data_IF_840378268614
#
_entry.id   IF_840378268614
#
_cell.length_a   1.000
_cell.length_b   1.000
_cell.length_c   1.000
_cell.angle_alpha   90.00
_cell.angle_beta   90.00
_cell.angle_gamma   90.00
#
_symmetry.space_group_name_H-M   'P 1'
#
loop_
_entity.id
_entity.type
_entity.pdbx_description
1 polymer ?
#
# COMPACT_ATOMS: atom_id res chain seq x y z
N UNK A 1 -40.44 -52.30 -39.49
CA UNK A 1 -40.18 -51.62 -40.15
C UNK A 1 -41.33 -50.81 -41.16
N UNK A 2 -42.08 -49.75 -40.12
CA UNK A 2 -43.30 -48.93 -40.94
C UNK A 2 -43.84 -47.65 -40.79
N UNK A 3 -43.91 -47.06 -41.53
CA UNK A 3 -45.13 -45.77 -41.16
C UNK A 3 -44.96 -45.01 -39.97
N UNK A 4 -45.29 -43.85 -39.88
CA UNK A 4 -45.94 -43.06 -40.59
C UNK A 4 -45.92 -41.28 -39.85
N UNK A 5 -44.89 -39.79 -40.33
CA UNK A 5 -46.35 -39.20 -40.90
C UNK A 5 -46.93 -38.37 -39.95
N UNK A 6 -46.50 -37.28 -40.01
CA UNK A 6 -47.39 -35.83 -39.77
C UNK A 6 -47.98 -35.81 -38.48
N UNK A 7 -48.23 -34.58 -37.85
CA UNK A 7 -48.71 -33.16 -38.25
C UNK A 7 -48.20 -32.52 -36.74
N UNK A 8 -48.15 -30.94 -37.41
CA UNK A 8 -47.81 -30.02 -36.28
C UNK A 8 -49.16 -29.76 -34.85
N UNK A 9 -48.73 -28.68 -34.19
CA UNK A 9 -48.66 -27.58 -33.71
C UNK A 9 -48.26 -27.04 -32.07
N UNK A 10 -47.54 -26.27 -32.20
CA UNK A 10 -47.78 -25.16 -31.42
C UNK A 10 -48.04 -25.26 -29.73
N UNK A 11 -47.56 -24.75 -28.63
CA UNK A 11 -47.42 -23.87 -27.78
C UNK A 11 -46.21 -23.12 -27.26
N UNK A 12 -46.27 -21.81 -27.64
CA UNK A 12 -45.29 -20.75 -27.05
C UNK A 12 -46.16 -20.75 -25.30
N UNK A 13 -45.19 -20.84 -24.46
CA UNK A 13 -45.59 -20.66 -23.47
C UNK A 13 -44.22 -19.23 -23.23
N UNK A 14 -44.56 -18.33 -23.11
CA UNK A 14 -43.61 -16.79 -23.03
C UNK A 14 -44.27 -16.51 -21.85
N UNK A 15 -43.16 -17.07 -20.93
CA UNK A 15 -43.03 -16.59 -19.44
C UNK A 15 -42.59 -15.58 -19.28
N UNK A 16 -43.18 -14.43 -19.01
CA UNK A 16 -42.25 -13.31 -19.02
C UNK A 16 -42.09 -12.87 -17.40
N UNK A 17 -41.05 -13.64 -16.80
CA UNK A 17 -40.15 -12.96 -15.58
C UNK A 17 -39.56 -11.98 -15.89
N UNK A 18 -40.50 -10.87 -15.20
CA UNK A 18 -39.95 -9.69 -15.34
C UNK A 18 -38.67 -9.51 -14.39
N UNK A 19 -37.10 -9.19 -14.39
CA UNK A 19 -36.12 -8.99 -14.14
C UNK A 19 -35.92 -8.06 -13.42
N UNK A 20 -36.06 -7.60 -12.23
CA UNK A 20 -36.43 -6.49 -11.75
C UNK A 20 -34.81 -6.78 -11.15
N UNK A 21 -34.11 -6.28 -12.41
CA UNK A 21 -32.66 -6.09 -12.25
C UNK A 21 -32.47 -4.43 -11.71
N UNK A 22 -32.78 -4.06 -10.00
CA UNK A 22 -32.24 -3.04 -9.63
C UNK A 22 -31.24 -2.71 -9.36
N UNK A 23 -30.36 -1.95 -10.33
CA UNK A 23 -28.98 -1.26 -10.77
C UNK A 23 -28.97 -0.26 -9.95
N UNK A 24 -29.11 -0.49 -8.54
CA UNK A 24 -28.60 0.30 -7.48
C UNK A 24 -27.07 0.91 -7.53
N UNK A 25 -26.61 1.89 -8.88
CA UNK A 25 -25.25 2.20 -8.19
C UNK A 25 -25.23 2.68 -7.27
N UNK A 26 -24.80 2.17 -6.11
CA UNK A 26 -24.32 2.40 -5.16
C UNK A 26 -22.88 2.96 -5.45
N UNK A 27 -22.46 4.61 -5.79
CA UNK A 27 -21.02 4.97 -5.37
C UNK A 27 -20.41 4.58 -4.10
N UNK A 28 -19.72 3.71 -4.71
CA UNK A 28 -18.50 3.31 -3.77
C UNK A 28 -17.71 3.66 -3.60
N UNK A 29 -17.63 5.08 -2.56
CA UNK A 29 -16.41 5.73 -1.79
C UNK A 29 -15.14 5.25 -1.77
N UNK A 30 -14.20 5.20 -2.40
CA UNK A 30 -12.85 4.35 -2.13
C UNK A 30 -12.77 4.37 -0.78
N UNK A 31 -12.02 3.15 -0.26
CA UNK A 31 -11.63 3.07 1.53
C UNK A 31 -10.82 4.30 1.48
N UNK A 32 -11.10 4.96 2.61
CA UNK A 32 -9.73 5.55 2.75
C UNK A 32 -8.30 5.02 2.72
N UNK A 33 -7.02 5.71 2.19
CA UNK A 33 -6.23 5.58 1.94
C UNK A 33 -5.54 4.95 3.27
N UNK A 34 -5.33 3.74 3.41
CA UNK A 34 -4.41 3.15 4.50
C UNK A 34 -3.10 3.31 4.87
N UNK A 35 -2.60 4.55 6.46
CA UNK A 35 -1.37 5.18 6.56
C UNK A 35 -1.15 4.16 6.95
N UNK A 36 0.73 4.28 7.49
CA UNK A 36 1.17 3.26 8.16
C UNK A 36 2.33 4.67 8.90
N UNK A 37 2.31 4.42 10.36
CA UNK A 37 2.88 5.46 10.80
C UNK A 37 4.68 5.24 11.70
N UNK A 38 5.23 4.40 11.00
CA UNK A 38 7.03 3.65 11.34
C UNK A 38 7.87 5.34 12.14
N UNK A 39 8.44 4.92 13.16
CA UNK A 39 9.01 5.85 13.99
C UNK A 39 10.96 5.34 13.57
N UNK A 40 11.30 6.69 12.92
CA UNK A 40 12.91 6.32 12.81
C UNK A 40 13.44 7.70 13.80
N UNK A 41 14.73 6.67 13.68
CA UNK A 41 15.81 8.51 13.92
C UNK A 41 16.10 9.20 13.40
N UNK A 42 16.60 10.29 12.90
CA UNK A 42 16.80 11.39 12.41
C UNK A 42 18.27 10.75 11.48
N UNK A 43 18.96 9.74 12.37
CA UNK A 43 20.18 8.99 11.83
C UNK A 43 19.78 8.09 10.59
N UNK A 44 19.25 7.66 10.86
CA UNK A 44 17.83 6.23 10.08
C UNK A 44 17.39 6.93 8.99
N UNK A 45 16.78 7.81 8.98
CA UNK A 45 15.92 8.86 8.08
C UNK A 45 17.17 9.11 6.71
N UNK A 46 18.09 9.97 6.85
CA UNK A 46 19.43 10.19 6.15
C UNK A 46 19.74 9.00 5.68
N UNK A 47 20.37 7.58 6.61
CA UNK A 47 20.66 6.76 6.07
C UNK A 47 19.80 5.95 4.74
N UNK A 48 18.45 6.07 5.00
CA UNK A 48 17.62 5.64 4.59
C UNK A 48 17.40 6.28 3.09
N UNK A 49 17.09 7.26 2.76
CA UNK A 49 17.41 8.43 1.83
C UNK A 49 18.55 8.27 0.99
N UNK A 50 19.85 8.31 1.86
CA UNK A 50 21.20 8.04 0.93
C UNK A 50 21.20 6.57 0.57
N UNK A 51 20.82 5.72 1.35
CA UNK A 51 20.41 4.31 0.28
C UNK A 51 20.04 3.82 -0.63
N UNK A 52 18.73 4.75 -0.35
CA UNK A 52 17.52 4.76 -2.27
C UNK A 52 18.25 5.24 -2.99
N UNK A 53 18.69 6.96 -2.77
CA UNK A 53 19.64 7.29 -3.69
C UNK A 53 20.73 6.88 -4.45
N UNK A 54 21.27 5.80 -4.07
CA UNK A 54 21.70 4.69 -4.65
C UNK A 54 21.49 3.65 -5.60
N UNK A 55 20.20 3.59 -5.75
CA UNK A 55 19.56 2.25 -6.47
C UNK A 55 19.54 2.78 -7.63
N UNK A 56 19.65 2.07 -8.58
CA UNK A 56 19.33 1.99 -10.13
C UNK A 56 17.84 1.86 -10.42
N UNK A 57 17.30 2.74 -10.87
CA UNK A 57 16.11 3.12 -11.35
C UNK A 57 15.36 2.68 -12.98
N UNK A 58 14.55 1.72 -12.53
CA UNK A 58 14.13 1.66 -14.06
C UNK A 58 12.63 2.95 -14.78
N UNK A 59 12.49 2.53 -15.66
CA UNK A 59 11.57 3.76 -15.96
C UNK A 59 10.58 3.72 -15.75
N UNK A 60 9.43 2.34 -15.15
CA UNK A 60 8.53 2.48 -14.98
C UNK A 60 8.46 2.52 -13.09
N UNK A 61 9.61 2.60 -12.63
CA UNK A 61 10.12 2.66 -10.92
C UNK A 61 10.00 4.40 -10.40
N UNK A 62 10.26 5.56 -11.41
CA UNK A 62 10.60 7.19 -11.44
C UNK A 62 9.70 7.65 -10.73
N UNK A 63 8.12 7.78 -10.59
CA UNK A 63 7.52 7.78 -10.40
C UNK A 63 7.62 7.55 -8.51
N UNK A 64 7.82 5.95 -8.28
CA UNK A 64 7.70 5.52 -7.07
C UNK A 64 8.73 6.09 -6.13
N UNK A 65 9.90 6.31 -6.68
CA UNK A 65 11.16 6.68 -6.41
C UNK A 65 11.06 7.99 -5.99
N UNK A 66 10.45 8.85 -6.95
CA UNK A 66 10.20 10.09 -6.63
C UNK A 66 8.98 10.52 -5.42
N UNK A 67 7.96 9.49 -5.00
CA UNK A 67 7.66 10.27 -3.89
C UNK A 67 7.65 9.58 -2.84
N UNK A 68 8.52 8.39 -2.54
CA UNK A 68 9.71 7.98 -1.95
C UNK A 68 10.28 9.08 -1.12
N UNK A 69 11.34 8.98 -2.03
CA UNK A 69 12.38 10.45 -1.93
C UNK A 69 11.81 11.73 -1.36
N UNK A 70 10.40 12.31 -1.98
CA UNK A 70 9.79 13.60 -1.41
C UNK A 70 9.51 13.12 -0.13
N UNK A 71 8.57 12.13 0.40
CA UNK A 71 8.08 11.78 1.70
C UNK A 71 9.42 11.71 2.59
N UNK A 72 10.49 11.14 2.71
CA UNK A 72 11.90 11.27 3.40
C UNK A 72 12.26 12.40 3.06
N UNK A 73 12.21 13.36 2.45
CA UNK A 73 12.94 14.46 2.44
C UNK A 73 12.25 15.60 3.14
N UNK A 74 10.75 15.77 2.89
CA UNK A 74 9.29 16.47 3.69
C UNK A 74 9.82 15.93 5.28
N UNK A 75 9.89 14.92 5.79
CA UNK A 75 10.55 14.32 6.92
C UNK A 75 11.83 15.13 7.87
N UNK A 76 12.39 14.92 7.03
CA UNK A 76 13.94 15.62 7.34
C UNK A 76 13.60 17.25 7.16
N UNK A 77 13.16 17.72 6.30
CA UNK A 77 12.99 19.13 6.25
C UNK A 77 11.60 19.62 7.50
N UNK A 78 11.10 18.78 8.20
CA UNK A 78 10.06 18.68 9.03
C UNK A 78 10.75 18.49 10.29
N UNK A 79 11.17 17.34 10.75
CA UNK A 79 12.18 17.56 11.74
C UNK A 79 13.06 18.78 11.93
N UNK A 80 13.70 19.33 11.14
CA UNK A 80 14.64 20.56 10.63
C UNK A 80 13.84 21.72 11.41
N UNK A 81 12.51 22.11 10.62
CA UNK A 81 12.13 23.15 11.31
C UNK A 81 11.72 22.74 12.72
N UNK A 82 11.35 21.94 13.16
CA UNK A 82 10.79 21.72 14.81
C UNK A 82 12.09 22.14 15.58
N UNK A 83 13.45 22.60 15.15
CA UNK A 83 14.54 21.89 16.13
C UNK A 83 14.64 20.89 16.87
N UNK A 84 14.51 19.76 15.51
CA UNK A 84 14.82 17.84 16.04
C UNK A 84 15.59 17.91 15.08
N UNK A 85 16.97 18.68 15.31
CA UNK A 85 18.07 17.87 13.92
C UNK A 85 19.13 16.64 14.36
N UNK A 86 19.33 16.50 15.84
CA UNK A 86 19.84 15.88 16.18
C UNK A 86 19.69 14.30 15.35
N UNK A 87 21.06 13.38 15.40
CA UNK A 87 20.78 12.10 14.46
C UNK A 87 19.72 11.07 15.92
N UNK A 88 19.78 11.33 16.65
CA UNK A 88 18.84 10.51 17.61
C UNK A 88 17.32 10.62 17.67
N UNK A 89 17.16 11.86 17.95
CA UNK A 89 15.90 12.64 17.92
C UNK A 89 14.90 11.87 16.63
N UNK A 90 13.52 11.49 17.07
CA UNK A 90 12.92 10.46 16.52
C UNK A 90 11.91 11.47 15.56
N UNK A 91 11.47 10.60 14.66
CA UNK A 91 10.36 11.25 13.65
C UNK A 91 9.37 10.36 13.25
N UNK A 92 8.35 10.76 13.34
CA UNK A 92 7.25 9.93 12.76
C UNK A 92 7.18 9.98 11.45
N UNK A 93 7.03 9.06 10.27
CA UNK A 93 6.51 9.02 8.85
C UNK A 93 5.01 8.98 8.84
N UNK A 94 4.54 9.86 7.72
CA UNK A 94 3.16 9.18 7.01
C UNK A 94 3.63 8.52 5.96
N UNK A 95 3.00 7.26 5.94
CA UNK A 95 3.52 6.70 4.81
C UNK A 95 2.36 6.10 4.38
N UNK A 96 1.71 6.50 3.38
CA UNK A 96 0.71 5.33 2.39
C UNK A 96 1.23 4.11 1.75
N UNK A 97 0.26 2.96 2.64
CA UNK A 97 0.65 1.70 2.11
C UNK A 97 1.55 1.87 0.79
N UNK A 98 0.90 1.82 -0.01
CA UNK A 98 1.75 1.70 -1.60
C UNK A 98 2.90 2.49 -1.57
N UNK A 99 3.63 3.38 -0.96
CA UNK A 99 4.78 4.21 -0.93
C UNK A 99 5.44 3.48 0.44
N UNK A 100 5.00 3.17 1.44
CA UNK A 100 5.83 1.84 2.07
C UNK A 100 6.07 0.70 1.44
N UNK A 101 5.30 0.22 0.55
CA UNK A 101 5.64 -0.83 -0.21
C UNK A 101 6.83 -0.39 -0.92
N UNK A 102 6.41 0.10 -1.92
CA UNK A 102 7.83 0.78 -2.81
C UNK A 102 8.92 0.96 -2.05
N UNK A 103 9.03 1.92 -1.16
CA UNK A 103 10.31 2.19 -0.11
C UNK A 103 10.84 1.10 0.39
N UNK A 104 9.96 0.03 0.76
CA UNK A 104 10.34 -1.66 1.24
C UNK A 104 11.18 -2.32 -0.45
N UNK A 105 10.60 -2.52 -1.24
CA UNK A 105 11.48 -2.57 -2.56
C UNK A 105 12.62 -1.98 -3.12
N UNK A 106 12.57 -0.34 -2.65
CA UNK A 106 13.64 0.06 -3.28
C UNK A 106 14.96 -0.10 -2.22
N UNK A 107 14.60 -0.33 -0.80
CA UNK A 107 15.69 -0.85 0.02
C UNK A 107 16.31 -2.30 0.21
N UNK A 108 15.67 -3.17 -0.56
CA UNK A 108 15.41 -4.52 -0.62
C UNK A 108 16.50 -4.52 -2.37
N UNK A 109 16.40 -3.41 -2.83
CA UNK A 109 17.43 -3.46 -4.38
C UNK A 109 18.57 -2.65 -4.08
N UNK A 110 19.05 -2.22 -2.85
CA UNK A 110 20.37 -1.95 -2.11
C UNK A 110 21.43 -2.42 -1.64
N UNK A 111 22.64 -2.11 -1.84
CA UNK A 111 23.73 -3.16 -1.85
C UNK A 111 24.21 -2.26 -0.51
N UNK A 112 24.21 -3.00 0.58
CA UNK A 112 24.35 -2.39 1.90
C UNK A 112 26.06 -3.77 2.60
N UNK A 113 26.84 -2.36 3.36
CA UNK A 113 27.94 -2.90 3.77
C UNK A 113 27.63 -4.39 4.98
N UNK A 114 28.63 -4.66 5.42
CA UNK A 114 28.53 -5.53 6.61
C UNK A 114 28.41 -4.29 7.73
N UNK A 115 28.89 -3.19 8.16
CA UNK A 115 28.53 -2.27 8.99
C UNK A 115 27.40 -1.51 8.99
N UNK A 116 26.63 -1.30 8.08
CA UNK A 116 25.47 -0.93 8.34
C UNK A 116 24.16 -1.83 8.04
N UNK A 117 24.95 -3.28 8.39
CA UNK A 117 23.68 -4.08 8.48
C UNK A 117 22.19 -3.72 9.85
N UNK A 118 22.59 -3.71 10.51
CA UNK A 118 22.22 -3.61 11.76
C UNK A 118 21.42 -2.09 11.63
N UNK A 119 21.71 -0.98 10.99
CA UNK A 119 21.05 0.41 10.60
C UNK A 119 19.60 -0.38 9.34
N UNK A 120 20.35 -1.37 8.58
CA UNK A 120 19.18 -1.45 7.68
C UNK A 120 18.47 -2.41 8.28
N UNK A 121 18.15 -3.02 9.57
CA UNK A 121 17.81 -3.73 9.57
C UNK A 121 16.70 -3.37 10.48
N UNK A 122 17.30 -2.36 11.35
CA UNK A 122 16.14 -1.32 12.09
C UNK A 122 15.54 -0.46 11.54
N UNK A 123 15.22 -0.40 10.15
CA UNK A 123 14.92 0.86 9.57
C UNK A 123 13.78 -0.27 9.15
N UNK A 124 13.82 -1.62 8.28
CA UNK A 124 13.31 -2.62 8.07
C UNK A 124 12.15 -2.86 8.80
N UNK A 125 12.64 -3.08 10.08
CA UNK A 125 11.80 -3.78 11.56
C UNK A 125 10.69 -2.35 11.64
N UNK A 126 10.88 -1.17 11.72
CA UNK A 126 10.06 0.17 11.85
C UNK A 126 9.18 -0.05 11.05
N UNK A 127 9.62 -0.58 9.58
CA UNK A 127 8.16 0.07 8.77
C UNK A 127 7.50 -1.48 8.70
N UNK A 128 7.86 -2.61 8.94
CA UNK A 128 7.38 -3.77 9.31
C UNK A 128 6.31 -3.31 10.76
N UNK A 129 6.84 -3.07 12.09
CA UNK A 129 6.23 -2.87 12.57
C UNK A 129 5.31 -2.17 12.91
N UNK A 130 5.32 -1.13 12.26
CA UNK A 130 4.09 -0.08 11.62
C UNK A 130 2.99 -0.85 11.36
N UNK A 131 3.27 -1.05 9.65
CA UNK A 131 2.32 -2.09 9.04
C UNK A 131 1.24 -3.14 9.82
N UNK A 132 1.89 -3.80 10.65
CA UNK A 132 1.29 -5.10 11.80
C UNK A 132 0.73 -4.03 12.63
N UNK A 133 0.64 -3.36 13.26
CA UNK A 133 0.05 -2.24 13.89
C UNK A 133 -0.78 -2.08 13.45
N UNK A 134 -1.24 -1.35 12.61
CA UNK A 134 -1.90 -0.93 11.78
C UNK A 134 -2.93 -1.86 10.84
N UNK A 135 -2.85 -3.20 10.90
CA UNK A 135 -3.54 -4.12 10.40
C UNK A 135 -4.33 -4.66 12.19
N UNK A 136 -3.90 -4.64 12.92
CA UNK A 136 -4.41 -5.10 14.10
C UNK A 136 -5.70 -3.99 14.66
N UNK A 137 -5.03 -2.69 14.39
CA UNK A 137 -6.14 -1.19 14.66
C UNK A 137 -7.39 -1.62 13.68
N UNK A 138 -7.19 -2.30 12.75
CA UNK A 138 -7.99 -2.40 11.57
C UNK A 138 -9.22 -3.33 12.08
N UNK A 139 -8.74 -4.53 12.56
CA UNK A 139 -9.39 -6.12 12.71
C UNK A 139 -10.44 -5.48 14.04
N UNK A 140 -10.10 -4.48 15.96
CA UNK A 140 -10.34 -4.41 16.50
C UNK A 140 -11.40 -3.93 16.68
N UNK A 141 -11.89 -3.09 15.18
CA UNK A 141 -13.40 -2.73 15.40
C UNK A 141 -14.60 -3.56 15.09
N UNK A 142 -14.51 -5.06 14.56
CA UNK A 142 -15.72 -5.71 14.89
C UNK A 142 -16.14 -6.03 15.53
N UNK A 143 -15.56 -6.84 16.57
CA UNK A 143 -16.63 -7.12 18.09
C UNK A 143 -17.29 -6.89 18.96
N UNK A 144 -17.71 -5.76 18.79
CA UNK A 144 -18.46 -5.02 19.97
C UNK A 144 -19.62 -4.88 18.82
N UNK A 145 -21.19 -5.33 18.61
CA UNK A 145 -22.01 -5.90 18.54
C UNK A 145 -22.86 -6.71 19.03
#
# INVERSE_FOLDING_TARGET
MHRTWVYWLVLAVIGSTTLSAQQNGQLQTPPPPQVIKPKLTVASLVFTLNLINSVEIQGREVDAFLEVRKVLSDALDGAQKANRANPTDEVTLELQLPVAQNLVTLMQRARITGADADRYKQVMDAIMGAAQQQGQAAGGGQRQR
#
